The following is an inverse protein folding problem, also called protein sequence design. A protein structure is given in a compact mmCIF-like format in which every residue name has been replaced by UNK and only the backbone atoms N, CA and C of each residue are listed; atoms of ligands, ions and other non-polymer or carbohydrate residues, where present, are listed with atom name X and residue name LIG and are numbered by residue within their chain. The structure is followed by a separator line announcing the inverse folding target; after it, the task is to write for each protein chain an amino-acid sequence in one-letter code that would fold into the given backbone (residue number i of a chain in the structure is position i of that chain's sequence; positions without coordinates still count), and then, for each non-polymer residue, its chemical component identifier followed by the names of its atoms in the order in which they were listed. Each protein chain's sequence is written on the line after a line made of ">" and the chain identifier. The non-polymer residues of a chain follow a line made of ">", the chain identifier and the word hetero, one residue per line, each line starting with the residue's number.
data_IF_874848499383
#
_entry.id   IF_874848499383
#
_cell.length_a   1.000
_cell.length_b   1.000
_cell.length_c   1.000
_cell.angle_alpha   90.00
_cell.angle_beta   90.00
_cell.angle_gamma   90.00
#
_symmetry.space_group_name_H-M   'P 1'
#
loop_
_entity.id
_entity.type
_entity.pdbx_description
1 polymer ?
#
# COMPACT_ATOMS: atom_id res chain seq x y z
N UNK A 1 35.87 -24.84 9.89
CA UNK A 1 35.45 -24.16 9.18
C UNK A 1 34.53 -24.36 7.95
N UNK A 2 33.51 -24.12 8.00
CA UNK A 2 32.25 -23.75 6.74
C UNK A 2 32.07 -23.01 5.99
N UNK A 3 32.07 -22.71 5.05
CA UNK A 3 32.31 -21.53 4.03
C UNK A 3 30.61 -21.57 4.01
N UNK A 4 29.84 -20.91 4.23
CA UNK A 4 28.46 -21.08 3.83
C UNK A 4 28.45 -19.91 2.65
N UNK A 5 28.23 -20.04 1.52
CA UNK A 5 28.04 -20.00 -0.26
C UNK A 5 26.97 -18.78 0.14
N UNK A 6 26.71 -17.37 0.09
CA UNK A 6 25.93 -17.09 -0.48
C UNK A 6 25.22 -16.76 -1.70
N UNK A 7 24.41 -16.89 -1.93
CA UNK A 7 23.87 -17.09 -2.67
C UNK A 7 22.93 -15.87 -3.27
N UNK A 8 24.01 -15.12 -4.46
CA UNK A 8 23.48 -13.89 -4.95
C UNK A 8 22.08 -14.45 -6.21
N UNK A 9 20.55 -14.03 -4.88
CA UNK A 9 19.62 -13.64 -5.65
C UNK A 9 19.73 -13.44 -7.13
N UNK A 10 19.89 -13.22 -8.10
CA UNK A 10 19.44 -12.33 -9.22
C UNK A 10 18.08 -11.91 -9.04
N UNK A 11 17.40 -10.87 -8.93
CA UNK A 11 16.20 -10.31 -8.88
C UNK A 11 16.00 -10.55 -10.52
N UNK A 12 15.52 -10.85 -10.74
CA UNK A 12 15.36 -11.21 -12.41
C UNK A 12 14.57 -10.18 -12.30
N UNK A 13 14.46 -8.97 -13.39
CA UNK A 13 13.11 -8.41 -13.87
C UNK A 13 12.26 -8.97 -14.64
N UNK A 14 10.82 -8.83 -13.66
CA UNK A 14 9.88 -9.33 -14.29
C UNK A 14 9.34 -8.41 -15.30
N UNK A 15 9.53 -8.92 -16.85
CA UNK A 15 8.76 -8.21 -17.34
C UNK A 15 7.49 -8.16 -17.74
N UNK A 16 6.53 -7.33 -17.28
CA UNK A 16 4.98 -7.83 -17.45
C UNK A 16 4.67 -8.13 -18.41
N UNK A 17 3.99 -9.08 -19.32
CA UNK A 17 3.61 -8.77 -21.00
C UNK A 17 2.99 -8.24 -20.95
N UNK A 18 1.92 -7.65 -21.91
CA UNK A 18 0.86 -7.59 -22.22
C UNK A 18 -0.21 -8.00 -22.23
N UNK A 19 -1.19 -8.45 -21.12
CA UNK A 19 -1.63 -9.41 -20.65
C UNK A 19 -3.52 -8.99 -20.77
N UNK A 20 -4.26 -9.61 -21.43
CA UNK A 20 -5.87 -9.58 -21.44
C UNK A 20 -6.34 -9.56 -19.73
N UNK A 21 -5.62 -10.42 -19.11
CA UNK A 21 -5.98 -10.20 -17.67
C UNK A 21 -5.39 -8.78 -16.84
N UNK A 22 -4.55 -8.88 -16.81
CA UNK A 22 -3.98 -7.58 -16.03
C UNK A 22 -4.74 -5.95 -17.24
N UNK A 23 -4.74 -6.16 -18.05
CA UNK A 23 -5.87 -4.87 -18.97
C UNK A 23 -7.70 -4.78 -18.15
N UNK A 24 -8.23 -6.40 -18.16
CA UNK A 24 -9.09 -6.52 -17.92
C UNK A 24 -9.43 -5.66 -15.97
N UNK A 25 -8.39 -5.72 -15.37
CA UNK A 25 -8.19 -5.57 -14.21
C UNK A 25 -8.08 -3.96 -14.07
N UNK A 26 -6.92 -3.90 -14.98
CA UNK A 26 -6.97 -2.13 -15.01
C UNK A 26 -7.90 -1.21 -15.33
N UNK A 27 -8.80 -1.93 -16.12
CA UNK A 27 -10.55 -1.34 -16.77
C UNK A 27 -10.87 -1.31 -15.75
N UNK A 28 -11.00 -2.41 -14.92
CA UNK A 28 -12.06 -2.44 -13.20
C UNK A 28 -11.78 -1.79 -12.40
N UNK A 29 -10.46 -0.88 -12.64
CA UNK A 29 -10.38 -0.03 -11.51
C UNK A 29 -9.84 1.29 -12.30
N UNK A 30 -10.63 1.40 -13.21
CA UNK A 30 -10.03 3.14 -13.84
C UNK A 30 -8.85 3.40 -14.31
N UNK A 31 -7.98 2.36 -13.83
CA UNK A 31 -6.51 2.45 -13.57
C UNK A 31 -5.87 3.74 -15.06
N UNK A 32 -5.45 4.78 -14.87
CA UNK A 32 -4.86 5.80 -16.14
C UNK A 32 -3.83 5.00 -17.14
N UNK A 33 -3.64 5.49 -18.85
CA UNK A 33 -2.91 4.86 -19.47
C UNK A 33 -1.78 4.96 -19.16
N UNK A 34 -1.79 6.33 -18.22
CA UNK A 34 -0.65 6.57 -17.90
C UNK A 34 -0.28 7.32 -16.53
N UNK A 35 0.40 6.34 -16.04
CA UNK A 35 0.73 6.54 -14.57
C UNK A 35 2.14 6.21 -14.09
N UNK A 36 2.05 7.57 -12.83
CA UNK A 36 3.25 7.85 -12.47
C UNK A 36 2.94 6.60 -11.09
N UNK A 37 4.01 5.66 -10.69
CA UNK A 37 3.41 4.76 -9.36
C UNK A 37 5.04 4.97 -8.32
N UNK A 38 4.69 4.02 -7.34
CA UNK A 38 5.94 4.10 -6.43
C UNK A 38 5.33 2.39 -5.35
N UNK A 39 6.43 1.95 -5.15
CA UNK A 39 6.10 0.78 -4.21
C UNK A 39 7.09 0.95 -2.88
N UNK A 40 6.90 0.25 -2.15
CA UNK A 40 7.34 -0.01 -0.64
C UNK A 40 6.55 -0.54 0.38
N UNK A 41 7.34 0.03 1.79
CA UNK A 41 6.29 -0.30 2.87
C UNK A 41 5.97 0.95 3.59
N UNK A 42 4.55 0.59 4.04
CA UNK A 42 4.33 1.82 5.28
C UNK A 42 3.36 0.91 6.45
N UNK A 43 3.57 1.71 7.39
CA UNK A 43 2.94 0.84 8.90
C UNK A 43 1.47 1.97 9.14
N UNK A 44 0.64 1.15 9.95
CA UNK A 44 -0.51 1.79 10.29
C UNK A 44 -0.98 1.02 11.73
N UNK A 45 -1.61 1.94 12.48
CA UNK A 45 -1.87 1.67 13.82
C UNK A 45 -3.77 1.62 13.64
N UNK A 46 -4.11 0.59 14.26
CA UNK A 46 -5.36 0.19 14.56
C UNK A 46 -6.25 0.65 15.88
N UNK A 47 -7.49 1.27 16.26
CA UNK A 47 -7.83 1.51 17.53
C UNK A 47 -9.14 0.83 17.16
N UNK A 48 -10.02 1.41 18.59
CA UNK A 48 -11.65 0.83 18.30
C UNK A 48 -12.27 2.36 18.74
N UNK A 49 -11.57 3.60 18.97
CA UNK A 49 -12.24 4.68 18.57
C UNK A 49 -11.52 5.56 17.80
N UNK A 50 -11.62 6.89 17.53
CA UNK A 50 -11.29 8.22 16.49
C UNK A 50 -10.11 8.77 18.00
N UNK A 51 -10.39 8.73 18.94
CA UNK A 51 -9.49 9.36 19.98
C UNK A 51 -8.58 8.57 20.25
N UNK A 52 -8.18 7.59 19.21
CA UNK A 52 -6.51 6.60 19.62
C UNK A 52 -6.35 5.77 20.92
N UNK A 53 -6.88 5.85 21.97
CA UNK A 53 -6.68 5.33 23.10
C UNK A 53 -6.93 3.65 23.69
N UNK A 54 -7.46 3.40 22.87
CA UNK A 54 -7.21 1.39 22.69
C UNK A 54 -6.81 0.80 21.42
N UNK A 55 -6.32 0.21 21.24
CA UNK A 55 -5.45 -0.72 20.01
C UNK A 55 -7.06 -1.85 19.75
N UNK A 56 -7.70 -1.75 18.69
CA UNK A 56 -7.94 -2.70 17.71
C UNK A 56 -7.36 -3.90 17.28
N UNK A 57 -7.19 -4.52 18.78
CA UNK A 57 -5.85 -6.27 17.92
C UNK A 57 -6.86 -7.11 17.24
N UNK A 58 -7.90 -6.84 17.29
CA UNK A 58 -8.93 -8.14 16.13
C UNK A 58 -8.82 -7.50 14.99
N UNK A 59 -9.31 -5.81 14.92
CA UNK A 59 -9.64 -5.39 13.33
C UNK A 59 -8.28 -5.27 12.46
N UNK A 60 -6.98 -5.19 13.50
CA UNK A 60 -5.81 -4.88 12.99
C UNK A 60 -5.01 -6.52 12.45
N UNK A 61 -5.64 -7.73 12.87
CA UNK A 61 -5.71 -9.04 12.73
C UNK A 61 -6.34 -9.42 11.32
N UNK A 62 -8.06 -8.80 11.42
CA UNK A 62 -8.48 -9.38 10.23
C UNK A 62 -7.75 -8.40 8.87
N UNK A 63 -7.64 -7.00 8.84
CA UNK A 63 -7.12 -6.56 7.65
C UNK A 63 -5.85 -7.46 7.43
N UNK A 64 -4.80 -7.40 8.12
CA UNK A 64 -3.70 -8.08 7.89
C UNK A 64 -3.97 -9.94 7.15
N UNK A 65 -4.60 -10.72 7.94
CA UNK A 65 -5.38 -11.18 7.19
C UNK A 65 -5.79 -11.73 5.97
N UNK A 66 -6.92 -10.71 5.93
CA UNK A 66 -7.72 -10.12 4.25
C UNK A 66 -6.45 -9.74 3.30
N UNK A 67 -5.30 -9.16 3.67
CA UNK A 67 -4.41 -8.62 2.49
C UNK A 67 -3.42 -9.58 1.80
N UNK A 68 -3.23 -10.80 3.06
CA UNK A 68 -2.32 -11.36 2.98
C UNK A 68 -3.07 -12.74 2.05
N UNK A 69 -4.39 -12.98 2.63
CA UNK A 69 -5.10 -13.70 1.76
C UNK A 69 -5.87 -13.51 0.19
N UNK A 70 -6.27 -12.49 0.43
CA UNK A 70 -6.62 -11.86 -1.11
C UNK A 70 -6.54 -10.50 -1.72
N UNK A 71 -5.25 -9.90 -1.14
CA UNK A 71 -4.84 -8.72 -1.53
C UNK A 71 -5.89 -7.51 -1.51
N UNK A 72 -5.31 -6.50 -1.42
CA UNK A 72 -6.61 -5.30 -1.74
C UNK A 72 -6.15 -4.18 -2.69
N UNK A 73 -7.14 -4.01 -3.30
CA UNK A 73 -6.74 -2.68 -4.42
C UNK A 73 -8.22 -1.66 -4.12
N UNK A 74 -7.54 -0.45 -3.42
CA UNK A 74 -8.12 0.98 -2.80
C UNK A 74 -8.13 1.49 -4.43
N UNK A 75 -9.67 1.81 -5.20
CA UNK A 75 -9.56 2.65 -6.24
C UNK A 75 -9.69 4.19 -5.37
N UNK A 76 -9.84 4.62 -4.57
CA UNK A 76 -9.85 6.27 -4.29
C UNK A 76 -9.07 6.32 -2.93
N UNK A 77 -7.72 5.84 -3.09
CA UNK A 77 -6.50 5.56 -2.12
C UNK A 77 -6.25 6.82 -1.07
N UNK A 78 -6.90 6.86 -0.16
CA UNK A 78 -6.64 8.33 0.89
C UNK A 78 -6.98 9.57 0.27
N UNK A 79 -8.15 9.47 -0.66
CA UNK A 79 -8.65 10.99 -1.11
C UNK A 79 -8.70 11.85 -0.45
N UNK A 80 -8.68 11.80 1.14
CA UNK A 80 -8.88 12.50 2.11
C UNK A 80 -7.28 13.54 2.27
N UNK A 81 -6.28 12.83 1.91
CA UNK A 81 -4.89 13.34 1.75
C UNK A 81 -4.41 13.46 0.21
N UNK A 82 -4.66 13.05 -0.64
CA UNK A 82 -4.18 12.81 -2.36
C UNK A 82 -5.20 13.72 -2.80
N UNK A 83 -6.44 14.04 -2.55
CA UNK A 83 -7.79 14.53 -3.73
C UNK A 83 -7.90 12.56 -4.38
N UNK A 84 -9.00 12.83 -5.32
CA UNK A 84 -9.34 11.65 -6.31
C UNK A 84 -8.47 11.14 -7.61
N UNK A 85 -8.17 9.77 -7.61
CA UNK A 85 -7.36 9.17 -8.95
C UNK A 85 -6.25 8.12 -8.42
N UNK A 86 -6.21 8.37 -7.12
CA UNK A 86 -5.17 7.05 -6.50
C UNK A 86 -5.76 6.27 -6.31
N UNK A 87 -4.60 5.13 -6.59
CA UNK A 87 -5.09 3.47 -6.76
C UNK A 87 -3.94 2.97 -6.32
N UNK A 88 -4.22 2.62 -4.98
CA UNK A 88 -3.69 2.03 -3.90
C UNK A 88 -3.20 0.07 -4.32
N UNK A 89 -1.92 -0.52 -4.28
CA UNK A 89 -2.60 -1.94 -4.12
C UNK A 89 -1.44 -2.76 -3.30
N UNK A 90 -1.94 -3.24 -2.22
CA UNK A 90 -1.52 -3.69 -1.10
C UNK A 90 -1.45 -5.45 -0.74
N UNK A 91 -0.09 -6.16 -1.17
CA UNK A 91 -0.08 -7.35 -1.58
C UNK A 91 0.43 -7.76 -0.71
N UNK A 92 1.56 -7.84 0.94
CA UNK A 92 1.13 -8.02 1.88
C UNK A 92 1.13 -7.30 3.40
N UNK A 93 1.10 -8.34 4.60
CA UNK A 93 0.74 -7.31 5.32
C UNK A 93 1.73 -8.06 6.56
N UNK A 94 2.23 -7.36 7.44
CA UNK A 94 3.20 -8.27 8.68
C UNK A 94 2.57 -7.60 9.86
N UNK A 95 2.48 -8.63 11.32
CA UNK A 95 1.90 -7.45 12.38
C UNK A 95 2.84 -7.61 13.06
N UNK A 96 3.78 -6.24 13.05
CA UNK A 96 5.19 -6.01 13.72
C UNK A 96 5.47 -5.65 14.97
N UNK A 97 4.17 -5.34 15.57
CA UNK A 97 3.41 -4.50 17.13
C UNK A 97 2.34 -5.15 17.80
N UNK A 98 1.98 -4.59 18.85
CA UNK A 98 0.72 -5.07 19.67
C UNK A 98 0.05 -4.12 18.73
N UNK A 99 0.17 -3.13 18.33
CA UNK A 99 -0.65 -1.87 17.59
C UNK A 99 -0.26 -1.24 16.42
N UNK A 100 0.51 -2.22 16.07
CA UNK A 100 1.01 -1.68 14.72
C UNK A 100 0.94 -2.83 13.56
N UNK A 101 0.82 -2.84 12.46
CA UNK A 101 0.83 -3.48 11.49
C UNK A 101 1.57 -2.46 10.33
N UNK A 102 2.73 -3.70 9.62
CA UNK A 102 3.52 -3.32 8.46
C UNK A 102 3.11 -3.81 6.73
N UNK A 103 2.91 -2.86 5.83
CA UNK A 103 1.92 -3.34 4.74
C UNK A 103 3.23 -3.42 3.53
N UNK A 104 3.07 -3.79 2.41
CA UNK A 104 3.69 -3.73 1.55
C UNK A 104 2.96 -2.87 0.39
N UNK A 105 3.22 -2.40 -0.34
CA UNK A 105 2.07 -1.31 -1.45
C UNK A 105 2.75 -0.95 -2.68
N UNK A 106 1.81 -1.20 -3.62
CA UNK A 106 2.28 -0.56 -5.41
C UNK A 106 1.15 1.00 -5.41
N UNK A 107 1.26 1.76 -5.59
CA UNK A 107 0.23 2.95 -5.81
C UNK A 107 0.63 3.48 -7.09
N UNK A 108 -0.17 3.83 -7.80
CA UNK A 108 -0.37 4.26 -8.92
C UNK A 108 -1.08 5.79 -9.13
N UNK A 109 -0.67 6.98 -9.40
CA UNK A 109 -1.60 7.53 -9.88
C UNK A 109 -1.49 8.53 -11.72
N UNK A 110 -2.22 8.88 -11.77
CA UNK A 110 -2.04 9.62 -12.72
C UNK A 110 -1.37 11.57 -13.01
N UNK A 111 -1.14 11.31 -12.03
CA UNK A 111 -0.73 12.38 -11.22
C UNK A 111 0.93 12.54 -10.88
N UNK A 112 2.09 12.90 -10.83
CA UNK A 112 3.45 12.99 -10.34
C UNK A 112 3.25 13.23 -9.22
N UNK A 113 2.60 14.72 -8.64
CA UNK A 113 2.54 15.31 -7.36
C UNK A 113 1.86 14.22 -6.60
N UNK A 114 0.51 13.89 -6.78
CA UNK A 114 0.42 13.25 -5.61
C UNK A 114 1.64 11.80 -5.68
N UNK A 115 2.53 10.91 -6.63
CA UNK A 115 3.01 10.35 -6.07
C UNK A 115 4.28 11.16 -5.17
N UNK A 116 4.91 12.46 -5.27
CA UNK A 116 5.66 13.17 -4.67
C UNK A 116 4.81 13.04 -3.65
N UNK A 117 3.96 13.61 -2.83
CA UNK A 117 3.13 13.89 -1.91
C UNK A 117 2.78 12.46 -1.09
N UNK A 118 2.93 11.10 -1.69
CA UNK A 118 2.80 10.00 -1.18
C UNK A 118 4.10 9.27 -0.50
N UNK A 119 4.88 9.88 -1.63
CA UNK A 119 6.54 9.75 -0.82
C UNK A 119 7.38 10.57 0.39
N UNK A 120 6.69 11.53 0.21
CA UNK A 120 7.08 12.79 1.31
C UNK A 120 7.40 12.29 2.78
N UNK A 121 8.00 12.03 3.40
CA UNK A 121 8.26 11.73 4.78
C UNK A 121 7.70 12.96 5.29
N UNK A 122 7.40 13.91 5.42
CA UNK A 122 6.41 14.56 6.19
C UNK A 122 5.03 15.01 5.64
N UNK A 123 4.64 14.22 5.21
CA UNK A 123 2.83 13.48 4.68
C UNK A 123 2.95 13.26 6.22
N UNK A 124 1.07 14.20 6.39
CA UNK A 124 0.28 13.68 7.61
C UNK A 124 -0.93 12.95 7.11
N UNK A 125 -1.15 12.25 7.77
CA UNK A 125 -2.38 11.02 7.50
C UNK A 125 -3.67 11.53 8.97
N UNK A 126 -4.45 12.05 9.15
CA UNK A 126 -5.93 11.53 9.67
C UNK A 126 -6.08 10.10 9.96
N UNK A 127 -6.36 9.97 11.41
CA UNK A 127 -7.36 8.79 11.73
C UNK A 127 -8.38 9.03 10.60
N UNK A 128 -8.87 7.86 9.73
CA UNK A 128 -10.24 7.22 9.52
C UNK A 128 -10.31 6.03 10.38
N UNK A 129 -11.94 6.07 9.73
CA UNK A 129 -12.95 5.08 10.32
C UNK A 129 -12.76 4.10 8.74
N UNK A 130 -12.41 2.45 9.04
CA UNK A 130 -12.41 1.58 8.58
C UNK A 130 -14.07 0.52 9.03
N UNK A 131 -15.24 0.84 8.11
CA UNK A 131 -16.31 0.23 8.36
C UNK A 131 -16.17 -1.32 8.18
N UNK A 132 -15.11 -1.77 7.46
CA UNK A 132 -15.21 -3.05 7.32
C UNK A 132 -14.62 -4.28 8.10
N UNK A 133 -13.73 -3.44 9.12
CA UNK A 133 -12.63 -4.05 10.32
C UNK A 133 -13.34 -3.65 11.65
N UNK A 134 -14.40 -2.67 11.98
CA UNK A 134 -14.82 -1.64 12.69
C UNK A 134 -13.72 -0.93 12.90
N UNK A 135 -12.57 -0.63 12.46
CA UNK A 135 -11.63 0.18 13.11
C UNK A 135 -11.23 1.42 12.57
N UNK A 136 -10.60 2.30 13.53
CA UNK A 136 -10.11 3.26 13.40
C UNK A 136 -8.34 3.50 13.18
N UNK A 137 -8.10 3.88 11.69
CA UNK A 137 -6.47 3.45 11.41
C UNK A 137 -5.77 4.86 10.92
N UNK A 138 -4.62 4.81 12.11
CA UNK A 138 -3.89 6.26 11.45
C UNK A 138 -2.71 5.68 10.70
N UNK A 139 -2.23 5.75 9.29
CA UNK A 139 -1.23 5.35 8.30
C UNK A 139 -0.04 6.54 9.08
N UNK A 140 1.03 6.02 9.11
CA UNK A 140 2.44 6.45 9.22
C UNK A 140 3.16 6.90 7.89
N UNK A 141 4.07 7.80 7.53
CA UNK A 141 4.51 7.97 6.56
C UNK A 141 4.58 7.19 5.35
N UNK A 142 4.70 7.05 4.30
CA UNK A 142 5.24 5.57 3.24
C UNK A 142 6.38 5.96 3.08
N UNK A 143 7.49 4.94 3.25
CA UNK A 143 8.34 4.42 2.98
C UNK A 143 8.26 4.15 1.37
N UNK A 144 8.99 5.16 0.41
CA UNK A 144 9.24 4.37 -1.56
C UNK A 144 10.25 4.41 -1.47
N UNK A 145 10.40 3.33 -1.93
CA UNK A 145 11.86 2.36 -2.27
C UNK A 145 11.87 2.34 -3.92
N UNK A 146 11.24 2.70 -4.45
CA UNK A 146 11.15 3.18 -6.09
C UNK A 146 9.76 3.59 -6.91
N UNK A 147 10.57 3.95 -8.08
CA UNK A 147 9.29 5.14 -8.36
C UNK A 147 9.30 4.92 -10.12
N UNK A 148 8.81 5.24 -10.61
CA UNK A 148 8.45 4.82 -11.91
C UNK A 148 7.24 5.97 -12.65
N UNK A 149 8.13 6.79 -13.90
CA UNK A 149 7.67 7.21 -14.77
C UNK A 149 6.79 6.81 -15.18
N UNK A 150 5.70 6.84 -16.58
CA UNK A 150 5.15 6.79 -17.62
C UNK A 150 5.69 6.02 -18.48
N UNK A 151 5.57 4.87 -18.88
CA UNK A 151 5.66 4.56 -20.30
C UNK A 151 5.91 5.80 -21.28
N UNK A 152 6.90 6.04 -22.41
CA UNK A 152 6.64 6.91 -23.11
C UNK A 152 6.37 5.64 -24.62
#
# INVERSE_FOLDING_TARGET
>A
MSLLAASTGYCATVTVPNSLLLNSIAESVSLPMFTWSANGTHTAKGYTTEAADETSVQGMKEDCDNINLNKKIAVDFRSDVFGPGVIGFFYKCEKIRQDTNLYWFTVSSGSSSQIDQLCDPNTNYPIVYDSQHNTWWIDEPFDCTQRTSPAS
#
